data_IF_895971157106
#
_entry.id   IF_895971157106
#
_cell.length_a   1.000
_cell.length_b   1.000
_cell.length_c   1.000
_cell.angle_alpha   90.00
_cell.angle_beta   90.00
_cell.angle_gamma   90.00
#
_symmetry.space_group_name_H-M   'P 1'
#
loop_
_entity.id
_entity.type
_entity.pdbx_description
1 polymer ?
#
# COMPACT_ATOMS: atom_id res chain seq x y z
N UNK A 1 11.96 6.77 -5.67
CA UNK A 1 11.18 7.28 -4.77
C UNK A 1 9.99 8.36 -5.22
N UNK A 2 8.69 7.99 -5.20
CA UNK A 2 7.73 9.26 -5.59
C UNK A 2 8.00 10.16 -4.28
N UNK A 3 7.96 11.02 -4.63
CA UNK A 3 7.95 12.06 -3.00
C UNK A 3 6.02 12.51 -2.88
N UNK A 4 5.64 13.15 -1.91
CA UNK A 4 4.78 13.33 -1.28
C UNK A 4 4.54 14.71 -1.84
N UNK A 5 3.39 14.95 -2.07
CA UNK A 5 3.28 16.19 -2.69
C UNK A 5 2.14 16.93 -1.90
N UNK A 6 1.21 16.53 -1.43
CA UNK A 6 -0.39 17.08 -1.13
C UNK A 6 -0.16 17.53 0.57
N UNK A 7 -1.18 17.41 0.88
CA UNK A 7 -1.21 17.62 2.56
C UNK A 7 -0.87 16.50 3.41
N UNK A 8 -0.49 15.76 2.87
CA UNK A 8 0.26 14.78 3.87
C UNK A 8 1.96 15.45 3.86
N UNK A 9 2.84 15.72 3.19
CA UNK A 9 3.75 16.36 3.44
C UNK A 9 3.94 17.35 4.79
N UNK A 10 2.81 18.03 4.61
CA UNK A 10 3.14 19.12 6.03
C UNK A 10 3.44 17.71 7.54
N UNK A 11 2.25 17.28 7.12
CA UNK A 11 1.61 16.47 8.45
C UNK A 11 2.64 15.67 8.62
N UNK A 12 3.58 15.13 8.07
CA UNK A 12 4.33 14.38 8.58
C UNK A 12 6.19 14.29 8.04
N UNK A 13 6.28 15.06 7.25
CA UNK A 13 7.54 16.26 7.08
C UNK A 13 8.99 15.98 8.13
N UNK A 14 8.30 16.40 9.21
CA UNK A 14 9.27 16.41 10.18
C UNK A 14 9.98 14.73 10.58
N UNK A 15 9.17 13.95 10.07
CA UNK A 15 9.77 12.37 10.18
C UNK A 15 10.79 12.38 9.04
N UNK A 16 10.48 12.84 8.20
CA UNK A 16 11.74 12.88 7.52
C UNK A 16 13.19 13.40 7.57
N UNK A 17 13.40 14.34 8.67
CA UNK A 17 14.47 15.32 8.99
C UNK A 17 15.39 13.96 10.17
N UNK A 18 14.79 13.47 10.80
CA UNK A 18 15.35 12.81 11.94
C UNK A 18 16.29 11.06 11.53
N UNK A 19 17.05 10.86 12.30
CA UNK A 19 18.28 10.06 11.91
C UNK A 19 17.68 8.72 11.55
N UNK A 20 16.59 8.09 11.96
CA UNK A 20 16.46 7.26 11.55
C UNK A 20 15.77 7.20 10.00
N UNK A 21 14.76 7.89 9.70
CA UNK A 21 14.62 8.30 8.34
C UNK A 21 15.70 7.97 7.36
N UNK A 22 16.94 8.50 7.99
CA UNK A 22 18.10 8.63 6.77
C UNK A 22 18.44 7.43 6.63
N UNK A 23 18.52 7.08 7.96
CA UNK A 23 19.03 5.22 7.91
C UNK A 23 18.58 4.23 7.45
N UNK A 24 16.97 4.40 7.57
CA UNK A 24 16.49 3.79 6.26
C UNK A 24 15.80 4.16 5.13
N UNK A 25 16.33 5.42 4.82
CA UNK A 25 16.35 5.74 3.60
C UNK A 25 17.26 4.88 2.37
N UNK A 26 18.69 5.12 3.07
CA UNK A 26 19.49 4.00 2.98
C UNK A 26 19.49 3.03 2.48
N UNK A 27 19.03 2.24 3.43
CA UNK A 27 19.11 1.08 3.43
C UNK A 27 17.79 0.19 2.16
N UNK A 28 16.73 1.07 2.41
CA UNK A 28 15.66 0.87 1.42
C UNK A 28 16.51 1.13 0.16
N UNK A 29 17.17 2.40 -0.09
CA UNK A 29 17.95 2.49 -1.90
C UNK A 29 18.30 1.54 -1.99
N UNK A 30 19.70 0.71 -1.31
CA UNK A 30 20.45 0.15 -1.15
C UNK A 30 19.38 -1.70 -1.65
N UNK A 31 19.07 -2.05 -1.19
CA UNK A 31 18.23 -3.12 -1.25
C UNK A 31 17.60 -3.23 -2.69
N UNK A 32 16.76 -1.87 -3.01
CA UNK A 32 16.26 -1.93 -4.39
C UNK A 32 17.66 -1.63 -5.57
N UNK A 33 18.37 -1.13 -5.33
CA UNK A 33 19.75 -1.83 -6.13
C UNK A 33 20.14 -2.76 -6.38
N UNK A 34 20.05 -3.82 -4.92
CA UNK A 34 20.99 -5.26 -5.10
C UNK A 34 19.60 -6.18 -5.78
N UNK A 35 18.36 -6.14 -4.87
CA UNK A 35 17.35 -6.99 -4.66
C UNK A 35 16.24 -6.80 -5.88
N UNK A 36 15.65 -7.13 -5.62
CA UNK A 36 13.93 -7.31 -6.56
C UNK A 36 12.84 -6.96 -5.48
N UNK A 37 12.55 -5.43 -5.13
CA UNK A 37 11.82 -4.65 -4.11
C UNK A 37 10.52 -4.76 -4.60
N UNK A 38 9.19 -5.02 -3.40
CA UNK A 38 7.83 -4.11 -3.74
C UNK A 38 7.39 -3.89 -2.87
N UNK A 39 6.36 -2.75 -3.40
CA UNK A 39 6.36 -2.48 -4.55
C UNK A 39 7.45 -1.67 -5.28
N UNK A 40 7.08 -1.66 -6.66
CA UNK A 40 8.49 -0.48 -7.29
C UNK A 40 8.57 1.03 -6.24
N UNK A 41 9.31 1.33 -6.55
CA UNK A 41 9.85 2.54 -5.61
C UNK A 41 9.16 3.90 -5.78
N UNK A 42 8.39 4.15 -6.96
CA UNK A 42 7.72 5.30 -7.55
C UNK A 42 6.25 4.96 -6.93
N UNK A 43 5.85 3.70 -6.40
CA UNK A 43 4.37 3.33 -5.55
C UNK A 43 4.82 2.70 -4.40
N UNK A 44 5.67 3.38 -3.60
CA UNK A 44 5.77 2.85 -2.33
C UNK A 44 5.04 3.84 -1.54
N UNK A 45 4.29 5.31 -1.73
CA UNK A 45 3.78 6.16 -1.00
C UNK A 45 2.06 5.93 -1.67
N UNK A 46 2.00 5.49 -2.54
CA UNK A 46 0.53 5.66 -2.89
C UNK A 46 -0.57 5.95 -2.72
N UNK A 47 -0.75 5.37 -1.15
CA UNK A 47 -1.77 5.03 0.19
C UNK A 47 -1.90 7.01 0.03
N UNK A 48 -0.69 7.48 0.02
CA UNK A 48 -0.79 8.85 0.44
C UNK A 48 -1.08 9.48 -0.07
N UNK A 49 -0.50 9.44 -1.90
CA UNK A 49 -0.32 10.41 -3.05
C UNK A 49 -2.12 10.05 -3.43
N UNK A 50 -2.78 9.10 -3.41
CA UNK A 50 -4.61 8.85 -3.94
C UNK A 50 -5.47 9.32 -2.83
N UNK A 51 -5.36 9.14 -1.67
CA UNK A 51 -5.73 9.96 -0.44
C UNK A 51 -5.20 11.11 0.20
N UNK A 52 -5.09 12.26 0.05
CA UNK A 52 -4.94 13.35 0.98
C UNK A 52 -5.18 13.40 2.48
N UNK A 53 -4.53 13.93 3.13
CA UNK A 53 -5.27 13.88 4.76
C UNK A 53 -6.40 14.59 4.83
N UNK A 54 -7.07 15.23 4.05
CA UNK A 54 -7.98 15.74 4.58
C UNK A 54 -9.35 15.36 3.87
N UNK A 55 -9.23 14.45 2.85
CA UNK A 55 -10.00 13.60 1.86
C UNK A 55 -10.12 11.95 2.90
N UNK A 56 -9.24 11.57 4.08
CA UNK A 56 -9.40 10.64 4.83
C UNK A 56 -10.61 10.73 5.72
N UNK A 57 -11.30 9.36 5.38
CA UNK A 57 -12.44 8.86 6.17
C UNK A 57 -12.27 7.42 6.89
N UNK A 58 -12.06 6.45 6.19
CA UNK A 58 -11.47 5.37 6.71
C UNK A 58 -10.09 4.93 6.45
N UNK A 59 -9.70 4.74 7.88
CA UNK A 59 -8.32 3.95 7.78
C UNK A 59 -8.44 2.36 7.48
N UNK A 60 -7.51 1.76 6.87
CA UNK A 60 -7.78 0.04 6.32
C UNK A 60 -6.32 -0.36 6.45
N UNK A 61 -5.63 -0.62 7.39
CA UNK A 61 -4.40 -0.76 7.91
C UNK A 61 -4.00 -2.04 7.70
N UNK A 62 -2.93 -2.60 6.76
CA UNK A 62 -2.29 -3.82 6.37
C UNK A 62 -1.32 -4.14 7.27
N UNK A 63 -0.81 -5.14 6.65
CA UNK A 63 0.61 -5.58 7.75
C UNK A 63 1.79 -5.08 6.55
N UNK A 64 2.01 -5.78 5.45
CA UNK A 64 2.92 -5.75 4.37
C UNK A 64 2.40 -6.13 2.89
N UNK A 65 3.38 -5.33 1.86
CA UNK A 65 3.04 -5.67 0.64
C UNK A 65 2.80 -6.88 -0.03
N UNK A 66 1.84 -7.26 -0.91
CA UNK A 66 2.51 -8.68 -1.30
C UNK A 66 4.03 -8.83 -2.42
N UNK A 67 4.42 -10.18 -2.10
CA UNK A 67 5.72 -10.39 -2.37
C UNK A 67 5.73 -11.06 -3.95
N UNK A 68 5.21 -10.62 -4.24
CA UNK A 68 4.94 -11.50 -6.06
C UNK A 68 4.57 -10.64 -7.10
N UNK A 69 5.40 -11.17 -8.11
CA UNK A 69 4.90 -9.84 -9.16
C UNK A 69 3.98 -9.51 -9.47
N UNK A 70 3.73 -8.67 -10.08
CA UNK A 70 2.55 -7.69 -10.28
C UNK A 70 1.15 -7.75 -9.09
N UNK A 71 1.23 -7.97 -8.25
CA UNK A 71 0.35 -7.58 -7.49
C UNK A 71 0.83 -6.25 -6.23
N UNK A 72 1.86 -6.24 -5.81
CA UNK A 72 1.76 -4.40 -4.94
C UNK A 72 2.17 -3.33 -5.49
N UNK A 73 1.36 -2.28 -5.27
CA UNK A 73 1.51 -1.13 -6.04
C UNK A 73 1.20 0.17 -5.27
N UNK A 74 1.25 -0.37 -3.44
CA UNK A 74 1.45 0.86 -2.29
C UNK A 74 -0.08 0.97 -1.72
N UNK A 75 -0.93 0.06 -2.32
CA UNK A 75 -2.10 -0.14 -1.35
C UNK A 75 -2.38 -1.21 -0.31
N UNK A 76 -2.68 -0.75 0.44
CA UNK A 76 -3.12 -2.35 1.36
C UNK A 76 -4.08 -3.34 1.23
N UNK A 77 -4.13 -4.80 0.92
CA UNK A 77 -4.84 -5.56 0.05
C UNK A 77 -5.34 -5.72 -1.62
N UNK A 78 -4.64 -4.47 -2.00
CA UNK A 78 -4.87 -4.53 -3.43
C UNK A 78 -3.80 -5.02 -4.28
N UNK A 79 -4.45 -5.32 -5.24
CA UNK A 79 -3.43 -5.88 -6.38
C UNK A 79 -3.33 -5.02 -7.76
N UNK A 80 -2.86 -5.08 -8.80
CA UNK A 80 -2.69 -4.39 -9.78
C UNK A 80 -3.95 -5.25 -10.13
N UNK A 81 -4.55 -4.03 -11.43
CA UNK A 81 -5.96 -4.77 -12.16
C UNK A 81 -5.52 -5.99 -13.24
N UNK A 82 -4.17 -6.19 -14.04
CA UNK A 82 -3.86 -7.29 -14.69
C UNK A 82 -4.07 -8.75 -13.74
N UNK A 83 -3.60 -8.46 -12.57
CA UNK A 83 -3.55 -9.63 -11.49
C UNK A 83 -5.12 -10.50 -11.26
N UNK A 84 -5.40 -11.63 -12.10
CA UNK A 84 -6.37 -12.21 -12.21
C UNK A 84 -7.09 -12.54 -10.98
N UNK A 85 -6.08 -13.26 -10.03
CA UNK A 85 -6.25 -13.73 -8.85
C UNK A 85 -6.58 -12.87 -7.58
N UNK A 86 -7.66 -12.75 -7.01
CA UNK A 86 -7.93 -11.95 -5.84
C UNK A 86 -7.17 -12.43 -4.47
N UNK A 87 -6.16 -11.68 -4.25
CA UNK A 87 -5.87 -12.75 -2.69
C UNK A 87 -6.43 -12.86 -1.68
N UNK A 88 -6.85 -14.05 -0.97
CA UNK A 88 -7.32 -14.54 0.32
C UNK A 88 -7.29 -13.83 0.94
N UNK A 89 -7.15 -12.87 1.45
CA UNK A 89 -7.39 -11.71 2.50
C UNK A 89 -8.04 -11.11 1.83
N UNK A 90 -8.06 -10.43 0.57
CA UNK A 90 -9.15 -9.65 -0.03
C UNK A 90 -10.37 -10.31 0.20
N UNK A 91 -10.32 -11.18 -0.53
CA UNK A 91 -11.67 -12.00 -0.96
C UNK A 91 -12.42 -12.51 0.82
N UNK A 92 -11.29 -12.77 1.52
CA UNK A 92 -12.17 -12.46 2.93
C UNK A 92 -12.63 -11.03 2.95
N UNK A 93 -12.61 -9.75 2.91
CA UNK A 93 -13.14 -8.42 3.00
C UNK A 93 -14.36 -8.48 1.91
N UNK A 94 -14.10 -9.01 0.55
CA UNK A 94 -15.01 -8.81 -0.23
C UNK A 94 -16.28 -9.96 0.60
N UNK A 95 -15.90 -10.68 0.91
CA UNK A 95 -17.04 -11.47 1.59
C UNK A 95 -17.89 -11.22 2.54
N UNK A 96 -17.34 -10.29 3.46
CA UNK A 96 -18.06 -9.31 5.01
C UNK A 96 -18.57 -8.34 4.15
N UNK A 97 -18.32 -8.16 3.02
CA UNK A 97 -18.67 -6.75 2.65
C UNK A 97 -20.46 -7.61 1.71
N UNK A 98 -20.17 -7.99 1.46
CA UNK A 98 -21.28 -9.23 0.61
C UNK A 98 -21.91 -9.63 1.32
N UNK A 99 -21.71 -10.01 2.92
CA UNK A 99 -22.13 -10.73 3.60
C UNK A 99 -23.43 -9.77 4.49
N UNK A 100 -22.66 -8.71 4.95
CA UNK A 100 -23.41 -7.62 5.66
C UNK A 100 -24.03 -6.67 4.85
N UNK A 101 -23.58 -5.94 3.58
CA UNK A 101 -24.36 -5.13 2.82
C UNK A 101 -24.84 -5.53 1.81
N UNK A 102 -24.71 -6.70 1.36
CA UNK A 102 -25.72 -7.04 -0.04
C UNK A 102 -24.40 -6.31 -1.24
N UNK A 103 -23.13 -6.10 -1.10
CA UNK A 103 -22.10 -5.26 -2.19
C UNK A 103 -21.98 -6.93 -3.04
N UNK A 104 -21.90 -6.10 -4.35
CA UNK A 104 -21.28 -7.03 -5.44
C UNK A 104 -20.41 -7.31 -4.97
N UNK A 105 -19.55 -8.44 -5.20
CA UNK A 105 -18.27 -9.34 -5.14
C UNK A 105 -17.32 -9.07 -6.56
N UNK A 106 -16.52 -7.98 -6.36
CA UNK A 106 -15.67 -7.76 -7.61
C UNK A 106 -15.36 -8.44 -8.36
N UNK A 107 -14.65 -8.45 -9.23
CA UNK A 107 -13.71 -9.39 -10.63
C UNK A 107 -12.65 -9.32 -10.41
N UNK A 108 -11.93 -7.70 -9.51
CA UNK A 108 -10.54 -7.85 -9.55
C UNK A 108 -10.35 -7.53 -8.29
N UNK A 109 -9.32 -7.29 -7.79
CA UNK A 109 -8.38 -7.28 -6.12
C UNK A 109 -7.41 -5.65 -6.68
N UNK A 110 -8.64 -4.44 -7.80
CA UNK A 110 -7.79 -3.90 -7.32
C UNK A 110 -8.85 -2.35 -7.16
N UNK A 111 -7.72 -1.66 -5.65
CA UNK A 111 -8.87 -0.81 -5.22
C UNK A 111 -8.78 0.54 -4.98
N UNK A 112 -7.72 1.53 -6.03
CA UNK A 112 -8.36 2.57 -6.00
C UNK A 112 -9.39 3.24 -5.80
N UNK A 113 -10.47 2.45 -6.23
CA UNK A 113 -11.93 2.97 -6.32
C UNK A 113 -12.32 3.15 -4.89
N UNK A 114 -11.54 2.83 -3.83
CA UNK A 114 -12.15 2.87 -2.03
C UNK A 114 -10.87 4.21 -2.01
N UNK A 115 -9.86 3.81 -2.46
CA UNK A 115 -9.31 5.45 -1.89
C UNK A 115 -9.23 6.34 -2.81
N UNK A 116 -10.22 6.41 -3.78
CA UNK A 116 -10.53 7.86 -4.35
C UNK A 116 -12.01 8.25 -3.29
N UNK A 117 -12.47 7.51 -2.25
CA UNK A 117 -13.61 7.87 -1.68
C UNK A 117 -13.10 8.23 -0.26
N UNK A 118 -11.70 8.25 -0.01
CA UNK A 118 -11.34 8.59 1.08
C UNK A 118 -10.72 7.69 2.42
N UNK A 119 -10.37 6.23 1.22
CA UNK A 119 -10.23 4.61 2.59
C UNK A 119 -8.49 5.02 2.45
N UNK A 120 -7.97 5.35 3.14
CA UNK A 120 -6.54 5.06 3.65
C UNK A 120 -6.15 3.69 4.19
N UNK A 121 -5.47 3.15 1.97
CA UNK A 121 -4.72 1.81 2.70
C UNK A 121 -3.41 2.06 2.78
N UNK A 122 -3.02 1.43 3.72
CA UNK A 122 -2.17 1.68 3.96
C UNK A 122 -1.58 0.54 5.00
N UNK A 123 -0.38 0.02 4.82
CA UNK A 123 0.26 -1.09 5.05
C UNK A 123 1.35 -0.57 6.65
N UNK A 124 1.54 -1.15 6.97
CA UNK A 124 2.75 -1.01 8.90
C UNK A 124 3.83 -1.10 7.94
N UNK A 125 4.27 -1.87 7.16
CA UNK A 125 5.43 -2.07 6.61
C UNK A 125 5.54 -1.95 5.34
N UNK A 126 6.08 -0.90 4.38
CA UNK A 126 5.90 -0.20 3.25
C UNK A 126 6.52 -0.99 2.27
N UNK A 127 7.78 -1.82 2.35
CA UNK A 127 8.20 -2.78 1.49
C UNK A 127 8.99 -4.06 1.56
N UNK A 128 8.52 -4.78 0.59
CA UNK A 128 9.12 -6.06 1.00
C UNK A 128 10.02 -6.59 -0.42
N UNK A 129 10.98 -7.55 -0.19
CA UNK A 129 11.73 -8.26 -0.83
C UNK A 129 10.96 -9.34 -1.14
N UNK A 130 11.26 -9.70 -2.59
CA UNK A 130 10.58 -10.82 -3.79
C UNK A 130 10.61 -11.98 -2.92
N UNK A 131 9.41 -12.99 -3.12
CA UNK A 131 9.11 -14.02 -2.16
C UNK A 131 9.76 -13.90 -0.43
N UNK A 132 9.45 -13.12 -0.02
CA UNK A 132 9.97 -12.65 1.62
C UNK A 132 8.03 -12.33 1.95
N UNK A 133 8.11 -12.40 3.25
CA UNK A 133 7.29 -11.92 3.85
C UNK A 133 7.78 -11.30 5.17
N UNK A 134 7.14 -10.39 6.09
CA UNK A 134 7.77 -9.86 7.16
C UNK A 134 6.85 -10.70 7.99
N UNK A 135 7.72 -11.18 9.38
CA UNK A 135 6.55 -12.05 10.17
C UNK A 135 7.12 -11.30 11.62
N UNK A 136 5.85 -11.13 12.62
CA UNK A 136 6.51 -10.59 13.74
C UNK A 136 6.36 -11.82 14.60
#
# INVERSE_FOLDING_TARGET
MGMITNDWLDAISGEFKKPYYRELYQFVREEYARTTVYPPADDIFNAFHFTPLSKVKVLLLGQDPYHNVNQAHGLSFSVLPEQREIPPSLQNIYKELHDDLGCYIPNNGYLKKWADQGVLLLNTVLTVRRSEEHTF
#
